data_IF_638952922286
#
_entry.id   IF_638952922286
#
_cell.length_a   1.000
_cell.length_b   1.000
_cell.length_c   1.000
_cell.angle_alpha   90.00
_cell.angle_beta   90.00
_cell.angle_gamma   90.00
#
_symmetry.space_group_name_H-M   'P 1'
#
loop_
_entity.id
_entity.type
_entity.pdbx_description
1 polymer ?
#
# COMPACT_ATOMS: atom_id res chain seq x y z
N UNK A 1 -41.54 -11.04 6.61
CA UNK A 1 -40.82 -11.59 5.48
C UNK A 1 -39.53 -12.30 5.82
N UNK A 2 -39.18 -13.69 5.12
CA UNK A 2 -37.51 -13.74 6.00
C UNK A 2 -36.57 -12.69 5.18
N UNK A 3 -35.71 -12.62 6.64
CA UNK A 3 -34.52 -12.04 5.90
C UNK A 3 -33.59 -13.01 5.38
N UNK A 4 -33.08 -12.15 4.55
CA UNK A 4 -32.15 -13.19 3.20
C UNK A 4 -30.59 -13.23 4.41
N UNK A 5 -30.59 -14.62 4.41
CA UNK A 5 -29.20 -14.94 5.69
C UNK A 5 -27.79 -14.58 4.13
N UNK A 6 -26.81 -13.92 4.69
CA UNK A 6 -25.76 -13.60 3.57
C UNK A 6 -24.36 -14.87 3.49
N UNK A 7 -24.65 -16.00 4.76
CA UNK A 7 -23.69 -16.64 5.47
C UNK A 7 -24.22 -17.66 4.40
N UNK A 8 -25.36 -17.63 3.49
CA UNK A 8 -25.86 -18.68 2.07
C UNK A 8 -25.14 -19.07 1.26
N UNK A 9 -23.92 -17.43 1.47
CA UNK A 9 -22.97 -17.76 -0.42
C UNK A 9 -21.52 -18.33 0.41
N UNK A 10 -21.68 -19.11 1.61
CA UNK A 10 -20.15 -19.47 1.51
C UNK A 10 -19.50 -20.71 0.92
N UNK A 11 -20.79 -21.53 0.39
CA UNK A 11 -20.39 -22.96 -0.75
C UNK A 11 -20.23 -21.56 -2.33
N UNK A 12 -20.74 -20.95 -2.47
CA UNK A 12 -20.39 -20.18 -3.81
C UNK A 12 -19.03 -19.61 -3.59
N UNK A 13 -18.24 -18.86 -2.18
CA UNK A 13 -17.35 -19.03 -2.04
C UNK A 13 -15.99 -19.62 -2.51
N UNK A 14 -16.52 -20.63 -1.56
CA UNK A 14 -15.70 -22.05 -1.66
C UNK A 14 -15.50 -22.73 -3.31
N UNK A 15 -16.47 -22.99 -4.15
CA UNK A 15 -16.20 -22.60 -5.20
C UNK A 15 -15.16 -21.85 -6.29
N UNK A 16 -15.49 -20.55 -5.98
CA UNK A 16 -14.30 -19.77 -5.85
C UNK A 16 -12.91 -19.82 -5.89
N UNK A 17 -12.70 -20.51 -4.58
CA UNK A 17 -11.39 -20.37 -3.60
C UNK A 17 -11.66 -19.30 -2.99
N UNK A 18 -12.02 -18.18 -2.71
CA UNK A 18 -12.09 -17.63 -1.89
C UNK A 18 -11.70 -17.48 -0.27
N UNK A 19 -10.79 -17.35 0.10
CA UNK A 19 -10.03 -17.04 1.53
C UNK A 19 -11.48 -16.73 2.77
N UNK A 20 -11.21 -17.57 3.49
CA UNK A 20 -12.14 -17.63 4.86
C UNK A 20 -12.69 -16.15 5.33
N UNK A 21 -10.49 -15.35 5.30
CA UNK A 21 -11.26 -14.09 5.66
C UNK A 21 -11.44 -13.33 4.91
N UNK A 22 -11.24 -13.32 3.69
CA UNK A 22 -11.66 -12.72 2.51
C UNK A 22 -13.41 -12.77 2.36
N UNK A 23 -13.93 -14.22 2.70
CA UNK A 23 -15.52 -14.42 2.30
C UNK A 23 -16.08 -13.32 3.96
N UNK A 24 -15.53 -13.00 4.72
CA UNK A 24 -16.38 -12.37 5.96
C UNK A 24 -16.10 -10.93 5.50
N UNK A 25 -14.96 -10.86 4.83
CA UNK A 25 -14.95 -9.08 4.71
C UNK A 25 -15.83 -9.07 3.12
N UNK A 26 -15.64 -9.54 2.10
CA UNK A 26 -17.00 -9.51 0.82
C UNK A 26 -18.60 -9.50 1.86
N UNK A 27 -19.15 -9.91 2.16
CA UNK A 27 -20.08 -10.45 3.42
C UNK A 27 -20.26 -9.22 4.02
N UNK A 28 -19.29 -8.62 5.18
CA UNK A 28 -19.41 -7.50 5.52
C UNK A 28 -20.13 -6.73 4.68
N UNK A 29 -19.33 -5.97 3.06
CA UNK A 29 -19.43 -5.03 2.40
C UNK A 29 -20.79 -5.46 1.72
N UNK A 30 -21.53 -6.67 1.59
CA UNK A 30 -22.60 -6.43 1.00
C UNK A 30 -23.94 -6.01 2.15
N UNK A 31 -23.85 -6.09 3.61
CA UNK A 31 -24.48 -5.83 3.91
C UNK A 31 -24.39 -4.96 4.72
N UNK A 32 -23.60 -3.88 4.36
CA UNK A 32 -23.54 -2.50 4.48
C UNK A 32 -23.80 -1.94 3.11
N UNK A 33 -23.84 -2.37 1.73
CA UNK A 33 -24.53 -1.53 0.62
C UNK A 33 -25.92 -1.92 0.44
N UNK A 34 -26.30 -3.57 1.02
CA UNK A 34 -27.82 -3.76 1.20
C UNK A 34 -28.54 -2.75 1.97
N UNK A 35 -27.81 -2.75 3.62
CA UNK A 35 -28.31 -1.76 4.22
C UNK A 35 -28.65 -0.53 3.91
N UNK A 36 -27.80 0.49 2.71
CA UNK A 36 -28.08 1.91 2.16
C UNK A 36 -28.95 1.44 1.11
N UNK A 37 -29.20 0.87 0.23
CA UNK A 37 -30.35 0.63 -1.00
C UNK A 37 -31.39 0.16 -0.76
N UNK A 38 -31.76 -1.10 0.45
CA UNK A 38 -32.66 -1.52 0.77
C UNK A 38 -33.39 -1.75 2.17
N UNK A 39 -32.40 -0.89 3.79
CA UNK A 39 -32.65 -0.68 4.63
C UNK A 39 -31.88 -2.09 5.62
N UNK A 40 -32.42 -1.95 6.65
CA UNK A 40 -31.78 -3.43 7.55
C UNK A 40 -32.65 -4.93 7.48
N UNK A 41 -33.86 -4.48 6.65
CA UNK A 41 -34.55 -6.30 6.42
C UNK A 41 -34.21 -6.09 4.70
N UNK A 42 -34.19 -7.27 4.31
CA UNK A 42 -33.92 -7.70 2.91
C UNK A 42 -34.22 -8.82 2.85
N UNK A 43 -35.01 -9.19 1.79
CA UNK A 43 -35.45 -10.51 1.12
C UNK A 43 -34.28 -10.87 -0.09
N UNK A 44 -34.00 -12.50 -0.35
CA UNK A 44 -33.91 -12.87 -1.47
C UNK A 44 -34.44 -12.16 -2.56
N UNK A 45 -35.46 -12.05 -2.64
CA UNK A 45 -36.24 -11.76 -3.99
C UNK A 45 -35.63 -9.87 -3.74
N UNK A 46 -35.93 -9.21 -3.26
CA UNK A 46 -35.60 -7.75 -3.20
C UNK A 46 -34.21 -7.64 -3.86
N UNK A 47 -32.66 -8.33 -2.92
CA UNK A 47 -31.62 -8.24 -3.29
C UNK A 47 -31.72 -8.51 -4.65
N UNK A 48 -32.08 -9.84 -5.26
CA UNK A 48 -32.11 -9.80 -6.99
C UNK A 48 -32.43 -8.91 -7.32
N UNK A 49 -33.36 -8.21 -6.84
CA UNK A 49 -34.19 -6.55 -7.92
C UNK A 49 -33.67 -5.88 -7.40
N UNK A 50 -31.98 -5.55 -6.44
CA UNK A 50 -31.82 -4.01 -6.60
C UNK A 50 -30.58 -4.06 -7.41
N UNK A 51 -30.28 -4.37 -8.15
CA UNK A 51 -29.15 -4.42 -9.10
C UNK A 51 -29.31 -2.71 -9.99
N UNK A 52 -30.29 -2.20 -10.32
CA UNK A 52 -30.39 -0.76 -10.78
C UNK A 52 -30.10 0.03 -9.32
N UNK A 53 -30.92 -0.07 -8.57
CA UNK A 53 -30.53 0.73 -7.23
C UNK A 53 -28.88 0.84 -6.54
N UNK A 54 -28.31 -0.30 -6.51
CA UNK A 54 -26.88 -0.80 -6.38
C UNK A 54 -25.90 0.06 -6.98
N UNK A 55 -26.34 0.18 -8.99
CA UNK A 55 -25.77 0.74 -9.83
C UNK A 55 -25.88 2.13 -9.46
N UNK A 56 -27.09 3.03 -9.48
CA UNK A 56 -27.60 3.99 -8.84
C UNK A 56 -26.25 4.75 -8.35
N UNK A 57 -26.60 3.41 -6.74
CA UNK A 57 -25.89 3.82 -5.38
C UNK A 57 -24.10 4.35 -5.62
N UNK A 58 -23.93 3.33 -6.51
CA UNK A 58 -21.65 2.88 -6.70
C UNK A 58 -21.76 4.84 -7.83
N UNK A 59 -23.08 4.77 -8.88
CA UNK A 59 -22.48 6.05 -9.43
C UNK A 59 -22.64 7.58 -9.01
N UNK A 60 -23.71 7.42 -8.03
CA UNK A 60 -24.58 8.52 -7.46
C UNK A 60 -23.81 9.18 -5.94
N UNK A 61 -23.97 8.18 -5.33
CA UNK A 61 -23.62 8.19 -3.81
C UNK A 61 -21.98 8.62 -4.06
N UNK A 62 -21.76 9.47 -2.88
CA UNK A 62 -20.24 9.86 -2.19
C UNK A 62 -19.33 8.81 -1.50
N UNK A 63 -19.47 7.80 -2.35
CA UNK A 63 -18.24 6.76 -1.74
C UNK A 63 -16.61 7.80 -2.20
N UNK A 64 -16.02 7.99 -1.16
CA UNK A 64 -14.91 8.66 -1.12
C UNK A 64 -13.98 9.09 -2.23
N UNK A 65 -13.79 7.40 -2.79
CA UNK A 65 -12.37 7.04 -3.65
C UNK A 65 -12.72 5.48 -4.05
N UNK A 66 -12.00 5.71 -5.28
CA UNK A 66 -12.24 4.51 -6.27
C UNK A 66 -12.12 3.01 -5.50
N UNK A 67 -10.93 2.70 -4.12
CA UNK A 67 -11.08 1.65 -3.75
C UNK A 67 -12.09 1.25 -3.12
N UNK A 68 -12.81 2.43 -2.15
CA UNK A 68 -14.34 1.77 -2.12
C UNK A 68 -15.26 1.23 -2.68
N UNK A 69 -15.53 2.52 -3.80
CA UNK A 69 -16.41 1.53 -4.88
C UNK A 69 -15.91 0.69 -5.23
N UNK A 70 -14.76 -0.11 -5.81
CA UNK A 70 -14.42 -1.23 -6.54
C UNK A 70 -14.63 -2.51 -4.97
N UNK A 71 -14.34 -2.23 -4.17
CA UNK A 71 -14.82 -2.96 -3.25
C UNK A 71 -16.30 -3.40 -3.15
N UNK A 72 -17.07 -2.75 -2.86
CA UNK A 72 -18.21 -2.70 -3.13
C UNK A 72 -18.21 -3.50 -4.10
N UNK A 73 -18.24 -2.81 -5.35
CA UNK A 73 -18.87 -3.66 -7.07
C UNK A 73 -17.98 -4.49 -7.08
N UNK A 74 -16.94 -5.18 -5.99
CA UNK A 74 -16.54 -6.55 -6.54
C UNK A 74 -17.47 -7.18 -5.47
N UNK A 75 -17.78 -6.93 -4.16
CA UNK A 75 -18.49 -7.81 -3.69
C UNK A 75 -19.95 -8.28 -3.96
N UNK A 76 -20.55 -7.62 -4.42
CA UNK A 76 -21.92 -7.11 -5.35
C UNK A 76 -21.98 -8.00 -6.30
N UNK A 77 -21.01 -8.13 -6.60
CA UNK A 77 -21.04 -8.70 -8.15
C UNK A 77 -20.72 -10.21 -7.62
N UNK A 78 -20.19 -10.57 -6.75
CA UNK A 78 -20.27 -12.08 -6.02
C UNK A 78 -21.74 -12.36 -5.65
N UNK A 79 -22.01 -11.49 -5.05
CA UNK A 79 -23.65 -11.79 -4.50
C UNK A 79 -24.83 -11.68 -6.17
N UNK A 80 -24.45 -10.72 -6.49
CA UNK A 80 -25.70 -10.89 -8.16
C UNK A 80 -25.79 -12.05 -9.02
N UNK A 81 -24.16 -12.71 -9.21
CA UNK A 81 -23.87 -13.95 -9.65
C UNK A 81 -23.72 -15.40 -9.02
N UNK A 82 -23.71 -14.95 -7.56
CA UNK A 82 -24.73 -16.24 -6.69
C UNK A 82 -25.88 -16.60 -6.90
N UNK A 83 -26.71 -15.45 -6.93
CA UNK A 83 -28.09 -15.39 -7.26
C UNK A 83 -28.72 -15.33 -8.65
N UNK A 84 -27.68 -15.96 -8.99
CA UNK A 84 -27.86 -15.90 -11.28
C UNK A 84 -28.59 -14.71 -11.72
N UNK A 85 -28.22 -13.36 -11.35
CA UNK A 85 -28.65 -11.80 -11.77
C UNK A 85 -27.64 -11.54 -12.79
N UNK A 86 -28.38 -10.74 -14.31
CA UNK A 86 -27.86 -10.34 -15.02
C UNK A 86 -26.42 -9.26 -14.43
N UNK A 87 -25.20 -9.88 -14.40
CA UNK A 87 -23.94 -8.96 -14.14
C UNK A 87 -23.59 -8.25 -15.26
N UNK A 88 -23.82 -8.04 -16.40
CA UNK A 88 -23.30 -7.69 -17.55
C UNK A 88 -23.17 -6.25 -17.37
N UNK A 89 -24.39 -5.34 -17.07
CA UNK A 89 -24.49 -3.59 -16.69
C UNK A 89 -23.69 -3.65 -16.01
N UNK A 90 -23.11 -4.64 -14.43
CA UNK A 90 -22.39 -4.07 -13.77
C UNK A 90 -20.72 -3.78 -14.22
N UNK A 91 -20.53 -5.11 -15.31
CA UNK A 91 -18.81 -4.82 -15.89
C UNK A 91 -18.70 -4.25 -16.46
N UNK A 92 -19.55 -3.00 -17.13
CA UNK A 92 -19.48 -2.26 -18.22
C UNK A 92 -19.12 -0.99 -16.99
N UNK A 93 -19.96 -0.88 -16.05
CA UNK A 93 -19.81 0.18 -14.77
C UNK A 93 -18.52 0.09 -14.54
N UNK A 94 -18.41 -1.11 -14.23
CA UNK A 94 -16.93 -1.50 -13.72
C UNK A 94 -15.59 -0.85 -14.34
N UNK A 95 -15.84 -1.14 -15.01
CA UNK A 95 -15.01 -0.97 -16.59
C UNK A 95 -14.59 0.78 -16.60
N UNK A 96 -15.81 1.53 -16.94
CA UNK A 96 -16.08 3.14 -17.14
C UNK A 96 -15.67 3.42 -15.56
N UNK A 97 -15.54 2.38 -14.48
CA UNK A 97 -14.69 3.40 -13.41
C UNK A 97 -13.73 3.51 -13.28
N UNK A 98 -13.26 1.93 -14.04
CA UNK A 98 -11.94 1.80 -13.66
C UNK A 98 -10.98 2.78 -14.55
N UNK A 99 -11.71 2.93 -15.90
CA UNK A 99 -11.56 3.93 -16.79
C UNK A 99 -11.27 5.58 -16.39
N UNK A 100 -12.27 5.79 -15.61
CA UNK A 100 -12.63 7.05 -14.76
C UNK A 100 -11.27 7.21 -13.65
N UNK A 101 -10.99 5.82 -12.61
CA UNK A 101 -9.79 6.15 -12.19
C UNK A 101 -8.38 6.18 -12.65
N UNK A 102 -8.60 5.45 -13.82
CA UNK A 102 -7.25 5.34 -14.90
C UNK A 102 -6.77 6.90 -14.96
N UNK A 103 -8.08 7.84 -15.78
CA UNK A 103 -7.62 9.10 -16.67
C UNK A 103 -7.90 9.64 -15.46
N UNK A 104 -8.31 9.78 -13.84
CA UNK A 104 -7.84 10.90 -12.75
C UNK A 104 -6.05 10.20 -12.18
N UNK A 105 -5.97 9.03 -12.69
CA UNK A 105 -4.39 8.98 -12.39
C UNK A 105 -3.60 9.43 -13.31
N UNK A 106 -3.94 9.78 -14.73
CA UNK A 106 -3.08 9.98 -15.85
C UNK A 106 -3.45 11.76 -15.71
N UNK A 107 -4.22 12.52 -15.03
CA UNK A 107 -4.44 13.58 -14.66
C UNK A 107 -3.96 14.20 -13.97
N UNK A 108 -2.63 13.32 -13.27
CA UNK A 108 -1.82 13.81 -11.98
C UNK A 108 -2.54 14.02 -10.42
N UNK A 109 -1.89 14.22 -9.38
CA UNK A 109 -1.86 14.33 -8.41
C UNK A 109 -3.61 15.58 -8.19
N UNK A 110 -4.32 15.32 -7.11
CA UNK A 110 -5.31 16.51 -6.88
C UNK A 110 -4.84 17.94 -6.15
N UNK A 111 -5.03 18.72 -6.81
CA UNK A 111 -4.40 20.33 -6.18
C UNK A 111 -4.00 19.87 -4.61
N UNK A 112 -4.70 19.03 -3.77
CA UNK A 112 -4.50 19.20 -2.41
C UNK A 112 -3.18 18.14 -2.14
N UNK A 113 -3.26 16.84 -3.01
CA UNK A 113 -1.95 16.33 -2.77
C UNK A 113 -1.01 16.64 -3.18
N UNK A 114 -0.98 17.45 -4.09
CA UNK A 114 0.06 18.33 -4.82
C UNK A 114 0.41 19.21 -4.33
N UNK A 115 -0.15 20.41 -3.32
CA UNK A 115 0.94 21.04 -2.38
C UNK A 115 1.15 20.20 -1.29
N UNK A 116 0.57 19.04 -1.11
CA UNK A 116 1.55 18.39 0.13
C UNK A 116 2.70 17.49 -0.70
N UNK A 117 3.03 17.23 -1.77
CA UNK A 117 3.88 16.96 -2.92
C UNK A 117 5.06 17.92 -3.04
N UNK A 118 4.53 19.03 -3.00
CA UNK A 118 5.85 20.07 -3.30
C UNK A 118 6.33 20.26 -2.15
N UNK A 119 5.76 20.43 -0.95
CA UNK A 119 5.79 20.88 0.19
C UNK A 119 6.98 19.33 0.58
N UNK A 120 7.09 18.42 0.07
CA UNK A 120 7.77 17.76 1.08
C UNK A 120 9.79 18.13 0.37
N UNK A 121 10.24 18.69 1.78
CA UNK A 121 11.55 18.67 1.87
C UNK A 121 12.64 17.90 2.41
N UNK A 122 13.46 16.95 1.53
CA UNK A 122 14.23 15.68 2.28
C UNK A 122 15.40 16.38 3.32
N UNK A 123 15.58 17.87 2.91
CA UNK A 123 17.21 18.27 4.24
C UNK A 123 15.90 18.74 5.02
N UNK A 124 14.39 19.51 5.43
CA UNK A 124 13.85 19.62 6.68
C UNK A 124 13.51 17.97 7.37
N UNK A 125 13.26 16.94 6.42
CA UNK A 125 13.41 15.89 7.25
C UNK A 125 15.11 15.05 8.07
N UNK A 126 15.72 15.58 7.25
CA UNK A 126 16.95 15.11 7.80
C UNK A 126 17.46 15.98 8.82
N UNK A 127 17.11 17.61 9.39
CA UNK A 127 16.78 18.44 10.35
C UNK A 127 16.54 17.76 11.55
N UNK A 128 14.76 17.68 11.14
CA UNK A 128 13.89 16.72 11.84
C UNK A 128 14.21 16.10 12.68
N UNK A 129 14.94 15.05 12.37
CA UNK A 129 15.35 13.56 12.69
C UNK A 129 16.63 14.05 13.67
N UNK A 130 17.49 15.07 13.52
CA UNK A 130 18.50 15.00 14.39
C UNK A 130 17.97 15.90 15.98
N UNK A 131 16.77 16.56 15.82
CA UNK A 131 16.17 17.31 17.01
C UNK A 131 15.99 16.27 17.97
N UNK A 132 14.97 15.42 16.96
CA UNK A 132 14.47 14.37 18.14
C UNK A 132 15.59 13.29 19.19
N UNK A 133 15.11 12.73 20.27
CA UNK A 133 15.59 11.78 21.41
C UNK A 133 16.34 10.61 20.23
N UNK A 134 17.52 10.23 20.76
CA UNK A 134 18.32 9.25 20.25
C UNK A 134 17.42 7.66 20.43
N UNK A 135 17.47 6.93 19.71
CA UNK A 135 16.54 5.47 20.18
C UNK A 135 15.08 5.66 19.76
N UNK A 136 14.38 7.12 19.60
CA UNK A 136 13.00 6.61 19.64
C UNK A 136 12.46 6.90 18.34
N UNK A 137 11.20 5.77 18.14
CA UNK A 137 11.04 5.35 17.05
C UNK A 137 10.95 6.94 15.89
N UNK A 138 9.79 7.29 16.42
CA UNK A 138 10.12 9.05 16.01
C UNK A 138 10.99 9.08 14.92
N UNK A 139 12.07 9.44 15.64
CA UNK A 139 13.85 9.95 14.72
C UNK A 139 13.87 8.32 14.04
N UNK A 140 14.27 7.25 14.63
CA UNK A 140 14.34 6.14 13.40
C UNK A 140 13.33 6.37 12.27
N UNK A 141 11.96 6.90 11.90
CA UNK A 141 11.23 6.56 10.90
C UNK A 141 11.58 7.56 10.23
N UNK A 142 12.18 9.48 10.71
CA UNK A 142 12.53 10.40 10.09
C UNK A 142 13.42 10.08 9.43
N UNK A 143 14.89 8.70 9.65
CA UNK A 143 15.68 9.21 9.16
C UNK A 143 15.68 8.26 8.11
N UNK A 144 15.07 7.15 8.23
CA UNK A 144 14.44 6.16 7.15
C UNK A 144 14.23 6.80 6.12
N UNK A 145 13.06 7.64 6.15
CA UNK A 145 12.54 8.73 5.67
C UNK A 145 12.93 9.91 5.03
N UNK A 146 14.20 10.20 5.44
CA UNK A 146 15.38 11.08 4.93
C UNK A 146 15.88 11.51 3.35
N UNK A 147 15.24 10.56 2.61
CA UNK A 147 15.86 10.73 1.12
C UNK A 147 17.00 10.37 1.11
N UNK A 148 17.98 10.12 1.85
CA UNK A 148 19.64 9.59 1.81
C UNK A 148 19.96 8.66 1.28
N UNK A 149 18.38 7.59 0.89
CA UNK A 149 18.19 6.20 -0.01
C UNK A 149 17.18 5.93 -0.17
N UNK A 150 16.85 5.66 -1.45
CA UNK A 150 15.49 4.79 -1.91
C UNK A 150 14.40 4.26 -1.00
N UNK A 151 13.54 5.50 -1.08
CA UNK A 151 12.32 5.25 0.07
C UNK A 151 11.58 4.20 0.08
N UNK A 152 12.20 3.06 1.02
CA UNK A 152 11.57 2.09 0.64
C UNK A 152 9.80 1.76 1.47
N UNK A 153 9.03 0.76 1.17
CA UNK A 153 7.30 0.71 1.67
C UNK A 153 7.54 0.64 3.03
N UNK A 154 6.41 0.64 3.99
CA UNK A 154 6.73 0.62 5.58
C UNK A 154 7.03 -0.85 5.66
N UNK A 155 6.27 -1.60 5.04
CA UNK A 155 6.01 -3.77 5.32
C UNK A 155 7.41 -3.43 5.29
N UNK A 156 8.60 -3.10 4.52
CA UNK A 156 9.93 -3.80 3.73
C UNK A 156 10.60 -3.08 5.21
N UNK A 157 10.46 -2.13 6.48
CA UNK A 157 10.98 -1.92 7.39
C UNK A 157 10.35 -2.78 8.37
N UNK A 158 9.09 -2.91 8.40
CA UNK A 158 8.78 -3.07 10.24
C UNK A 158 9.10 -5.02 10.18
N UNK A 159 8.99 -5.09 11.36
CA UNK A 159 9.82 -6.37 12.03
C UNK A 159 10.76 -6.70 11.40
N UNK A 160 11.51 -5.97 10.58
CA UNK A 160 13.09 -6.64 10.00
C UNK A 160 13.91 -7.06 10.97
N UNK A 161 14.31 -8.30 11.06
CA UNK A 161 15.48 -8.27 11.45
C UNK A 161 16.77 -7.80 11.22
N UNK A 162 17.55 -8.07 12.13
CA UNK A 162 19.15 -7.96 11.88
C UNK A 162 20.25 -8.69 12.64
N UNK A 163 21.29 -8.36 11.18
CA UNK A 163 22.18 -9.72 11.63
C UNK A 163 23.63 -9.08 11.98
N UNK A 164 24.31 -9.24 12.80
CA UNK A 164 25.55 -8.67 12.77
C UNK A 164 26.80 -10.26 12.58
N UNK A 165 26.89 -10.41 11.29
CA UNK A 165 28.07 -11.54 10.74
C UNK A 165 28.48 -11.10 9.30
N UNK A 166 29.87 -11.21 9.17
CA UNK A 166 30.30 -11.64 8.23
C UNK A 166 30.28 -12.00 7.00
N UNK A 167 29.42 -13.17 7.04
CA UNK A 167 28.65 -13.97 5.99
C UNK A 167 27.06 -13.41 5.84
N UNK A 168 27.19 -13.45 4.72
CA UNK A 168 25.90 -13.08 4.07
C UNK A 168 24.71 -14.36 4.49
N UNK A 169 25.09 -15.48 4.99
CA UNK A 169 24.65 -16.56 4.89
C UNK A 169 23.55 -16.85 6.29
N UNK A 170 22.22 -16.47 6.07
CA UNK A 170 21.33 -17.08 7.23
C UNK A 170 20.75 -18.15 7.23
N UNK A 171 19.66 -18.61 8.28
CA UNK A 171 19.05 -19.57 8.33
C UNK A 171 18.04 -19.39 7.31
N UNK A 172 17.34 -20.60 6.68
CA UNK A 172 16.69 -20.25 5.66
C UNK A 172 15.20 -19.64 5.82
N UNK A 173 15.20 -19.41 7.31
CA UNK A 173 13.67 -19.27 7.54
C UNK A 173 13.78 -17.51 7.95
N UNK A 174 14.56 -16.75 7.26
CA UNK A 174 15.06 -15.16 7.83
C UNK A 174 14.97 -14.54 6.34
N UNK A 175 13.63 -14.45 5.69
CA UNK A 175 13.59 -13.88 4.49
C UNK A 175 13.35 -12.38 3.87
N UNK A 176 13.72 -11.16 5.24
CA UNK A 176 14.10 -10.42 5.41
C UNK A 176 14.93 -9.87 6.22
N UNK A 177 16.41 -9.69 6.00
CA UNK A 177 17.04 -8.93 7.09
C UNK A 177 18.04 -7.50 6.27
N UNK A 178 18.41 -7.22 7.29
CA UNK A 178 19.44 -5.96 7.77
C UNK A 178 21.17 -6.80 8.12
N UNK A 179 22.09 -6.67 7.16
CA UNK A 179 23.34 -7.11 8.10
C UNK A 179 24.35 -5.47 8.13
N UNK A 180 24.26 -5.71 9.68
CA UNK A 180 24.78 -4.27 10.56
C UNK A 180 26.11 -3.71 10.21
N UNK A 181 26.60 -5.07 9.67
CA UNK A 181 28.66 -4.57 9.62
C UNK A 181 28.50 -4.67 7.98
N UNK A 182 27.61 -4.67 6.99
CA UNK A 182 27.64 -4.63 5.27
C UNK A 182 26.88 -3.18 5.16
N UNK A 183 26.06 -3.34 5.97
CA UNK A 183 24.75 -2.24 5.80
C UNK A 183 24.06 -2.67 4.43
N UNK A 184 23.96 -4.32 4.36
CA UNK A 184 23.16 -4.45 3.36
C UNK A 184 21.94 -5.08 3.67
N UNK A 185 21.18 -4.16 2.86
CA UNK A 185 19.62 -4.98 3.35
C UNK A 185 18.92 -5.80 2.31
N UNK A 186 18.36 -6.90 2.36
CA UNK A 186 18.02 -8.12 1.72
C UNK A 186 16.22 -8.09 2.08
N UNK A 187 15.47 -8.19 1.48
CA UNK A 187 14.35 -8.36 1.14
C UNK A 187 13.79 -9.36 0.01
N UNK A 188 13.36 -10.32 0.24
CA UNK A 188 12.77 -11.32 -0.97
C UNK A 188 11.51 -11.21 -1.49
N UNK A 189 10.91 -10.67 -0.63
CA UNK A 189 9.30 -11.07 -1.24
C UNK A 189 8.91 -8.98 -1.07
N UNK A 190 9.80 -8.37 -1.91
CA UNK A 190 9.76 -7.09 -2.30
C UNK A 190 7.95 -7.10 -3.10
N UNK A 191 7.18 -6.21 -2.77
CA UNK A 191 6.37 -6.62 -4.01
C UNK A 191 6.14 -5.61 -5.02
N UNK A 192 6.14 -5.93 -6.13
CA UNK A 192 6.20 -5.25 -7.40
C UNK A 192 4.99 -5.06 -8.03
N UNK A 193 4.96 -4.51 -9.27
CA UNK A 193 3.82 -4.10 -10.17
C UNK A 193 3.55 -5.50 -11.19
N UNK A 194 4.46 -6.49 -11.35
CA UNK A 194 4.72 -8.17 -11.84
C UNK A 194 4.54 -8.94 -10.85
N UNK A 195 4.61 -8.77 -9.46
CA UNK A 195 4.90 -10.06 -8.59
C UNK A 195 5.52 -9.53 -7.31
N UNK A 196 6.43 -10.79 -6.73
CA UNK A 196 7.68 -10.29 -5.92
C UNK A 196 8.64 -10.50 -6.68
N UNK A 197 9.58 -9.59 -5.85
CA UNK A 197 11.24 -9.67 -6.60
C UNK A 197 12.49 -9.59 -5.21
N UNK A 198 13.25 -10.15 -5.34
CA UNK A 198 14.32 -10.10 -4.42
C UNK A 198 14.65 -8.53 -4.74
N UNK A 199 15.26 -8.12 -3.59
CA UNK A 199 16.11 -7.09 -4.02
C UNK A 199 17.22 -6.79 -2.56
N UNK A 200 18.20 -6.45 -2.84
CA UNK A 200 19.43 -5.93 -2.16
C UNK A 200 19.52 -4.37 -2.12
N UNK A 201 19.27 -3.67 -1.02
CA UNK A 201 19.43 -2.18 -1.09
C UNK A 201 21.23 -2.10 -0.24
N UNK A 202 22.02 -0.90 -0.37
CA UNK A 202 22.94 -0.27 0.61
C UNK A 202 22.45 0.61 1.04
N UNK A 203 22.21 0.22 2.84
CA UNK A 203 21.66 0.77 3.29
C UNK A 203 23.06 2.27 4.16
N UNK A 204 23.16 3.69 3.62
CA UNK A 204 24.26 4.27 4.11
C UNK A 204 24.70 4.39 5.95
N UNK A 205 25.68 4.89 5.99
CA UNK A 205 26.63 4.51 7.05
C UNK A 205 25.39 5.75 8.11
N UNK A 206 25.20 6.87 7.63
CA UNK A 206 24.29 7.99 8.96
C UNK A 206 23.26 7.08 9.32
N UNK A 207 22.09 6.63 8.26
CA UNK A 207 21.33 5.08 8.68
C UNK A 207 21.31 4.36 9.20
N UNK A 208 22.44 3.86 8.90
CA UNK A 208 22.95 2.48 9.50
C UNK A 208 23.58 2.63 11.55
N UNK A 209 24.18 3.79 11.45
CA UNK A 209 24.44 4.04 13.17
C UNK A 209 23.07 4.29 13.52
N UNK A 210 22.25 5.13 13.17
CA UNK A 210 21.00 5.43 13.80
C UNK A 210 20.14 4.25 13.93
N UNK A 211 20.04 3.01 13.21
CA UNK A 211 19.34 1.81 13.19
C UNK A 211 20.39 1.20 14.37
N UNK A 212 21.79 1.12 14.36
CA UNK A 212 22.50 0.46 15.49
C UNK A 212 22.18 1.12 17.02
N UNK A 213 22.45 2.43 17.11
CA UNK A 213 22.12 3.28 18.41
C UNK A 213 20.39 2.90 18.81
N UNK A 214 19.67 3.00 17.96
CA UNK A 214 18.01 2.64 18.47
C UNK A 214 17.87 0.97 18.73
N UNK A 215 18.64 -0.07 18.33
CA UNK A 215 18.63 -1.24 18.40
C UNK A 215 19.26 -1.62 19.86
N UNK A 216 19.91 -0.49 20.01
CA UNK A 216 21.18 -0.80 20.72
C UNK A 216 20.28 -0.84 22.72
N UNK A 217 19.62 1.02 22.16
CA UNK A 217 18.82 1.85 23.44
C UNK A 217 17.40 0.28 23.38
N UNK A 218 16.55 0.17 22.56
CA UNK A 218 15.79 -0.22 22.35
C UNK A 218 15.91 -1.92 22.99
N UNK A 219 16.97 -2.13 23.08
CA UNK A 219 17.77 -4.15 23.60
C UNK A 219 16.90 -5.13 22.72
N UNK A 220 16.79 -4.30 21.01
CA UNK A 220 16.24 -5.14 20.01
C UNK A 220 17.25 -5.92 19.23
N UNK A 221 16.82 -6.86 18.39
CA UNK A 221 17.83 -7.28 17.11
C UNK A 221 16.40 -6.59 16.09
N UNK A 222 15.53 -6.00 16.31
CA UNK A 222 14.46 -6.22 15.60
C UNK A 222 13.90 -4.39 14.95
N UNK A 223 13.56 -4.12 14.03
CA UNK A 223 13.45 -3.00 13.59
C UNK A 223 12.08 -1.94 13.56
N UNK A 224 11.43 -1.66 14.74
CA UNK A 224 10.13 -1.20 14.50
C UNK A 224 9.53 -2.49 15.16
N UNK A 225 9.85 -3.20 15.81
CA UNK A 225 9.48 -4.44 16.72
C UNK A 225 7.36 -3.94 16.94
N UNK A 226 6.92 -4.81 16.45
CA UNK A 226 5.38 -4.83 16.81
C UNK A 226 4.65 -3.68 16.36
N UNK A 227 4.98 -2.81 15.13
CA UNK A 227 4.37 -1.35 14.78
C UNK A 227 3.53 -2.28 13.66
N UNK A 228 2.44 -1.74 13.47
CA UNK A 228 1.49 -2.23 12.62
C UNK A 228 1.97 -0.98 10.86
N UNK A 229 1.87 -1.22 9.95
CA UNK A 229 1.71 -0.71 8.97
C UNK A 229 0.37 0.66 8.97
N UNK A 230 0.09 0.91 9.45
CA UNK A 230 -1.46 1.44 9.88
C UNK A 230 -0.48 2.65 11.30
N UNK A 231 -0.09 2.13 12.12
CA UNK A 231 0.44 3.27 12.91
C UNK A 231 1.69 3.61 12.00
N UNK A 232 2.05 3.27 11.64
CA UNK A 232 3.67 3.36 11.12
C UNK A 232 3.42 4.77 9.89
N UNK A 233 1.98 4.42 9.09
CA UNK A 233 1.41 5.42 7.87
C UNK A 233 0.55 6.59 8.69
N UNK A 234 0.48 6.64 9.96
CA UNK A 234 0.19 8.03 10.60
C UNK A 234 0.97 8.38 11.31
N UNK A 235 2.02 7.82 11.88
CA UNK A 235 3.11 8.34 12.79
C UNK A 235 4.00 9.21 11.61
N UNK A 236 4.26 8.37 10.26
CA UNK A 236 4.61 9.25 9.03
C UNK A 236 3.90 10.49 9.03
N UNK A 237 2.83 10.54 8.55
CA UNK A 237 1.97 11.40 8.33
C UNK A 237 1.65 12.20 9.05
N UNK A 238 1.79 12.42 10.20
CA UNK A 238 1.81 13.18 11.57
C UNK A 238 3.11 14.15 11.72
N UNK A 239 4.33 12.91 11.25
CA UNK A 239 5.61 13.66 11.43
C UNK A 239 5.89 14.84 10.18
N UNK A 240 5.80 14.22 8.75
CA UNK A 240 6.14 14.79 7.72
C UNK A 240 5.05 15.33 7.15
N UNK A 241 4.32 15.07 7.34
CA UNK A 241 2.66 15.44 6.21
C UNK A 241 2.48 14.75 5.20
N UNK A 242 3.25 13.83 4.65
CA UNK A 242 3.36 13.21 3.42
C UNK A 242 3.43 11.51 3.75
N UNK A 243 2.71 10.62 3.07
CA UNK A 243 2.23 9.18 2.90
C UNK A 243 3.73 8.62 2.44
N UNK A 244 4.40 7.70 2.95
CA UNK A 244 5.30 6.84 2.50
C UNK A 244 5.28 7.31 0.72
N UNK A 245 4.08 6.86 -0.30
CA UNK A 245 4.18 6.66 -1.03
C UNK A 245 4.46 7.98 -2.10
N UNK A 246 4.08 9.39 -1.25
CA UNK A 246 4.22 10.36 -1.96
C UNK A 246 5.75 10.69 -1.69
N UNK A 247 6.22 10.33 -0.76
CA UNK A 247 8.11 10.10 -0.52
C UNK A 247 8.50 9.05 -1.35
N UNK A 248 8.02 8.32 -1.86
CA UNK A 248 8.65 7.81 -2.95
C UNK A 248 8.90 8.59 -4.17
N UNK A 249 7.83 8.67 -4.49
CA UNK A 249 7.47 9.72 -5.65
C UNK A 249 8.32 11.13 -5.99
N UNK A 250 8.47 11.23 -4.10
CA UNK A 250 9.09 12.99 -4.21
C UNK A 250 10.77 12.40 -4.61
N UNK A 251 11.24 11.16 -3.91
CA UNK A 251 12.54 11.06 -4.38
C UNK A 251 13.01 10.85 -5.85
N UNK A 252 11.55 9.78 -6.23
CA UNK A 252 12.21 9.43 -7.33
C UNK A 252 12.20 11.13 -8.64
N UNK A 253 11.59 11.69 -8.25
CA UNK A 253 11.61 13.03 -9.02
C UNK A 253 12.59 14.03 -8.68
N UNK A 254 13.19 13.90 -7.41
CA UNK A 254 14.68 14.82 -6.97
C UNK A 254 15.67 14.31 -7.74
N UNK A 255 15.87 12.39 -7.69
CA UNK A 255 17.13 11.94 -8.38
C UNK A 255 16.99 11.84 -9.59
N UNK A 256 15.69 11.88 -10.37
CA UNK A 256 15.80 12.16 -11.88
C UNK A 256 16.10 13.24 -12.37
N UNK A 257 16.15 14.03 -11.43
CA UNK A 257 16.68 15.84 -12.14
C UNK A 257 18.05 15.61 -11.93
N UNK A 258 18.85 14.76 -11.14
CA UNK A 258 20.00 14.61 -10.62
C UNK A 258 21.07 14.03 -12.42
N UNK A 259 20.08 13.57 -13.10
CA UNK A 259 20.53 12.35 -14.41
C UNK A 259 21.36 11.59 -14.34
N UNK A 260 20.75 10.96 -13.76
CA UNK A 260 20.77 9.73 -13.87
C UNK A 260 21.16 8.85 -14.90
N UNK A 261 22.27 7.73 -14.99
CA UNK A 261 22.42 7.08 -15.89
C UNK A 261 20.92 6.20 -16.34
N UNK A 262 20.77 5.16 -17.52
CA UNK A 262 20.17 4.33 -17.76
C UNK A 262 20.22 3.24 -16.75
N UNK A 263 21.30 2.80 -16.27
CA UNK A 263 21.51 1.32 -15.30
C UNK A 263 21.40 1.65 -13.98
N UNK A 264 21.15 3.57 -13.75
CA UNK A 264 20.86 3.86 -12.58
C UNK A 264 19.76 3.95 -12.70
N UNK A 265 18.62 4.12 -13.51
CA UNK A 265 17.16 4.25 -13.57
C UNK A 265 16.75 2.97 -13.55
N UNK A 266 17.74 2.03 -14.25
CA UNK A 266 17.08 0.55 -13.94
C UNK A 266 16.96 -0.19 -12.67
N UNK A 267 18.41 0.29 -11.99
CA UNK A 267 18.41 0.03 -10.78
C UNK A 267 17.50 0.70 -9.25
N UNK A 268 17.05 2.21 -9.91
CA UNK A 268 16.13 3.00 -8.69
C UNK A 268 15.22 2.31 -9.50
N UNK A 269 14.24 1.83 -10.66
CA UNK A 269 13.21 1.10 -10.61
C UNK A 269 12.96 -0.35 -9.87
N UNK A 270 14.09 -0.87 -9.80
CA UNK A 270 14.28 -2.18 -9.01
C UNK A 270 13.87 -2.33 -7.96
N UNK A 271 14.46 -1.54 -7.44
CA UNK A 271 14.77 -0.94 -6.04
C UNK A 271 12.93 -0.72 -5.37
N UNK A 272 12.47 0.23 -6.85
CA UNK A 272 10.90 0.76 -5.99
C UNK A 272 10.17 -0.48 -6.45
N UNK A 273 10.33 -1.35 -6.80
CA UNK A 273 9.50 -2.22 -7.62
C UNK A 273 8.42 -1.61 -8.79
N UNK A 274 8.79 -0.79 -9.54
CA UNK A 274 8.43 -0.01 -10.69
C UNK A 274 8.54 -1.71 -11.98
N UNK A 275 7.61 -1.72 -12.77
CA UNK A 275 7.96 -2.17 -14.16
C UNK A 275 8.87 -1.33 -14.78
N UNK A 276 10.36 -2.17 -15.96
CA UNK A 276 10.86 -1.01 -16.34
C UNK A 276 10.38 -0.44 -17.32
N UNK A 277 9.08 -0.75 -17.85
CA UNK A 277 8.35 -0.47 -19.52
C UNK A 277 7.47 0.80 -19.00
N UNK A 278 7.13 0.81 -18.14
CA UNK A 278 6.03 2.20 -17.47
C UNK A 278 5.62 3.47 -16.40
N UNK A 279 6.92 3.82 -15.47
CA UNK A 279 6.44 4.19 -14.13
C UNK A 279 7.82 5.29 -13.96
N UNK A 280 8.85 4.35 -13.89
CA UNK A 280 10.29 5.44 -14.01
C UNK A 280 10.56 6.41 -14.70
N UNK A 281 9.90 6.18 -15.89
CA UNK A 281 10.60 6.64 -16.90
C UNK A 281 8.96 8.08 -17.25
N UNK A 282 8.02 7.80 -16.59
CA UNK A 282 6.97 8.63 -16.96
C UNK A 282 6.76 9.71 -15.87
N UNK A 283 7.52 9.47 -14.49
CA UNK A 283 7.87 10.29 -13.84
C UNK A 283 8.46 12.23 -14.28
N UNK A 284 8.84 11.70 -15.76
CA UNK A 284 9.75 13.53 -15.57
C UNK A 284 9.06 14.25 -16.95
N UNK A 285 7.53 13.68 -16.68
CA UNK A 285 6.54 15.04 -17.65
C UNK A 285 5.81 15.88 -16.59
N UNK A 286 5.70 16.05 -15.75
CA UNK A 286 4.79 16.69 -14.66
C UNK A 286 5.85 18.35 -14.37
#
# INVERSE_FOLDING_TARGET
MKQYNLDDLTPYFEEKCIKPQSMKQHISQMKRVLKKILGTEYSKTNVKQSLSKFLKYIVTDDLPNYNSKKNHMTSMFHLYTALKAPTQRMEKVFDLMKQKAFAERANGMTEKAKTKFDKVDFDEISQMYKELELGTDNRLILVLYSGMMPILRGQEWLNLKTINTKKNTLPSSVKNYLNLKSGMLHIEDAKSNGGYLEKDVIVPDVILNEIKEYLKIKNTDTILEGMSSSVLSKRLTKLIGASVQALRKKYVSVVSKQGLTTDERIELARIMGHNLLTQAIDYDKS
#
